data_IF_867300722767
#
_entry.id   IF_867300722767
#
_cell.length_a   1.000
_cell.length_b   1.000
_cell.length_c   1.000
_cell.angle_alpha   90.00
_cell.angle_beta   90.00
_cell.angle_gamma   90.00
#
_symmetry.space_group_name_H-M   'P 1'
#
loop_
_entity.id
_entity.type
_entity.pdbx_description
1 polymer ?
#
# COMPACT_ATOMS: atom_id res chain seq x y z
N UNK A 1 -28.70 7.63 -37.57
CA UNK A 1 -27.75 6.70 -37.01
C UNK A 1 -26.94 7.21 -36.76
N UNK A 2 -26.25 7.96 -35.50
CA UNK A 2 -25.70 8.95 -34.97
C UNK A 2 -23.83 7.75 -34.43
N UNK A 3 -23.31 8.24 -35.47
CA UNK A 3 -22.12 7.73 -35.34
C UNK A 3 -21.40 8.74 -34.14
N UNK A 4 -21.42 7.98 -32.70
CA UNK A 4 -20.30 8.98 -31.87
C UNK A 4 -19.00 8.71 -32.17
N UNK A 5 -18.32 9.83 -32.84
CA UNK A 5 -16.84 9.30 -32.64
C UNK A 5 -16.50 9.52 -31.62
N UNK A 6 -15.78 8.80 -31.37
CA UNK A 6 -15.04 8.29 -29.70
C UNK A 6 -14.25 9.48 -30.29
N UNK A 7 -14.19 11.13 -29.38
CA UNK A 7 -13.24 11.94 -29.22
C UNK A 7 -11.70 11.41 -29.10
N UNK A 8 -10.59 11.67 -29.90
CA UNK A 8 -9.49 11.58 -29.02
C UNK A 8 -8.81 11.85 -27.63
N UNK A 9 -8.63 10.89 -26.74
CA UNK A 9 -8.59 11.51 -25.05
C UNK A 9 -7.35 12.48 -25.45
N UNK A 10 -7.45 13.37 -25.05
CA UNK A 10 -6.30 15.09 -25.09
C UNK A 10 -5.16 14.25 -24.16
N UNK A 11 -4.45 15.19 -24.77
CA UNK A 11 -2.77 14.17 -24.22
C UNK A 11 -2.66 14.24 -22.88
N UNK A 12 -3.43 15.64 -22.30
CA UNK A 12 -3.34 15.74 -20.59
C UNK A 12 -3.97 14.65 -20.14
N UNK A 13 -5.28 13.71 -20.35
CA UNK A 13 -5.94 12.58 -20.23
C UNK A 13 -5.52 11.16 -20.27
N UNK A 14 -4.56 11.25 -21.47
CA UNK A 14 -3.31 10.17 -21.44
C UNK A 14 -2.80 10.19 -20.81
N UNK A 15 -2.07 11.46 -20.74
CA UNK A 15 -0.74 11.02 -19.75
C UNK A 15 -1.00 11.37 -17.98
N UNK A 16 -2.64 11.93 -17.31
CA UNK A 16 -2.88 11.65 -16.10
C UNK A 16 -3.48 10.21 -15.97
N UNK A 17 -3.50 9.06 -16.77
CA UNK A 17 -3.72 7.94 -16.44
C UNK A 17 -2.35 6.93 -16.66
N UNK A 18 -0.84 7.36 -17.43
CA UNK A 18 0.33 6.57 -17.47
C UNK A 18 0.65 6.74 -15.90
N UNK A 19 0.88 7.92 -15.63
CA UNK A 19 1.14 8.44 -14.17
C UNK A 19 0.87 7.10 -13.34
N UNK A 20 -0.79 7.06 -13.21
CA UNK A 20 -0.96 6.20 -11.90
C UNK A 20 -0.72 4.61 -12.31
N UNK A 21 -0.90 4.43 -13.62
CA UNK A 21 -0.41 2.99 -13.49
C UNK A 21 1.24 2.70 -13.38
N UNK A 22 1.83 3.59 -13.76
CA UNK A 22 3.61 3.58 -13.45
C UNK A 22 3.66 3.28 -11.97
N UNK A 23 2.70 4.14 -10.99
CA UNK A 23 2.95 4.24 -9.57
C UNK A 23 2.32 2.81 -9.12
N UNK A 24 0.90 2.38 -9.95
CA UNK A 24 0.74 0.96 -9.01
C UNK A 24 1.35 -0.13 -8.91
N UNK A 25 2.54 -0.16 -10.89
CA UNK A 25 3.61 -1.17 -11.25
C UNK A 25 4.57 -1.01 -10.13
N UNK A 26 5.39 0.03 -9.89
CA UNK A 26 6.32 0.59 -9.05
C UNK A 26 5.97 -0.23 -7.72
N UNK A 27 4.69 0.16 -7.00
CA UNK A 27 4.33 -0.33 -5.49
C UNK A 27 4.05 -1.98 -5.60
N UNK A 28 3.66 -2.54 -6.49
CA UNK A 28 3.51 -4.03 -6.77
C UNK A 28 4.99 -4.94 -6.85
N UNK A 29 5.90 -4.16 -7.91
CA UNK A 29 7.12 -4.45 -7.44
C UNK A 29 7.77 -4.77 -6.67
N UNK A 30 7.70 -3.39 -5.63
CA UNK A 30 8.08 -3.51 -4.47
C UNK A 30 7.74 -4.71 -3.45
N UNK A 31 6.63 -5.04 -3.33
CA UNK A 31 6.26 -6.20 -2.64
C UNK A 31 6.55 -7.39 -3.25
N UNK A 32 6.23 -7.81 -4.20
CA UNK A 32 6.90 -8.58 -5.12
C UNK A 32 8.81 -8.93 -4.71
N UNK A 33 9.74 -8.27 -4.76
CA UNK A 33 11.01 -7.70 -4.35
C UNK A 33 10.69 -7.82 -2.87
N UNK A 34 9.76 -7.88 -1.84
CA UNK A 34 9.93 -7.66 -0.35
C UNK A 34 9.88 -9.43 -0.21
N UNK A 35 8.84 -10.02 -0.80
CA UNK A 35 8.75 -11.78 -0.65
C UNK A 35 10.20 -12.14 -1.11
N UNK A 36 10.35 -11.85 -2.41
CA UNK A 36 11.51 -12.39 -2.85
C UNK A 36 12.82 -12.32 -2.66
N UNK A 37 13.08 -11.65 -1.83
CA UNK A 37 14.34 -11.22 -0.17
C UNK A 37 13.72 -12.22 0.85
N UNK A 38 12.38 -12.16 0.99
CA UNK A 38 12.43 -13.22 2.57
C UNK A 38 12.32 -14.52 2.20
N UNK A 39 12.37 -15.24 0.87
CA UNK A 39 12.70 -16.13 0.54
C UNK A 39 14.03 -16.86 0.45
N UNK A 40 14.17 -15.69 -0.08
CA UNK A 40 15.98 -15.33 -0.16
C UNK A 40 16.87 -16.17 1.34
N UNK A 41 15.91 -15.22 2.23
CA UNK A 41 16.39 -15.08 3.77
C UNK A 41 16.50 -16.44 4.02
N UNK A 42 14.74 -17.05 3.81
CA UNK A 42 14.96 -18.26 3.97
C UNK A 42 15.91 -19.57 3.86
N UNK A 43 15.92 -19.10 2.51
CA UNK A 43 17.33 -19.52 1.89
C UNK A 43 18.46 -19.82 2.50
N UNK A 44 18.67 -18.90 3.28
CA UNK A 44 20.50 -18.82 3.88
C UNK A 44 21.08 -18.03 3.26
N UNK A 45 20.39 -17.54 1.80
CA UNK A 45 21.42 -16.92 0.84
C UNK A 45 21.27 -15.17 1.23
N UNK A 46 20.72 -14.63 2.31
CA UNK A 46 20.32 -13.32 2.46
C UNK A 46 21.55 -12.53 2.90
N UNK A 47 21.98 -11.83 2.41
CA UNK A 47 23.31 -10.86 3.11
C UNK A 47 22.37 -9.61 4.08
N UNK A 48 23.55 -9.25 4.97
CA UNK A 48 23.08 -8.18 5.92
C UNK A 48 22.61 -6.84 4.95
N UNK A 49 23.34 -6.46 4.08
CA UNK A 49 23.07 -5.70 3.12
C UNK A 49 21.96 -5.69 2.26
N UNK A 50 21.60 -6.61 1.56
CA UNK A 50 20.56 -6.82 1.09
C UNK A 50 18.82 -6.62 2.07
N UNK A 51 19.21 -7.49 3.31
CA UNK A 51 18.18 -6.93 4.90
C UNK A 51 17.94 -5.76 4.88
N UNK A 52 19.15 -4.96 5.18
CA UNK A 52 19.09 -3.73 5.36
C UNK A 52 18.32 -2.76 3.97
N UNK A 53 18.59 -2.80 2.78
CA UNK A 53 18.36 -2.28 1.56
C UNK A 53 16.55 -2.82 2.16
N UNK A 54 16.32 -4.58 2.03
CA UNK A 54 14.72 -4.62 1.79
C UNK A 54 14.17 -4.13 3.23
N UNK A 55 14.82 -4.04 4.72
CA UNK A 55 13.62 -2.91 5.64
C UNK A 55 13.65 -1.95 4.97
N UNK A 56 14.55 -0.48 4.63
CA UNK A 56 14.43 0.69 4.33
C UNK A 56 13.68 0.85 3.35
N UNK A 57 13.46 0.37 2.37
CA UNK A 57 12.27 0.29 0.93
C UNK A 57 11.49 -0.26 1.84
N UNK A 58 11.56 -1.24 2.49
CA UNK A 58 10.03 -1.78 3.09
C UNK A 58 9.12 -0.65 4.12
N UNK A 59 9.97 0.63 4.98
CA UNK A 59 9.40 1.72 5.35
C UNK A 59 8.60 2.14 4.81
N UNK A 60 8.92 2.41 3.19
CA UNK A 60 7.98 2.90 2.15
C UNK A 60 6.64 2.16 1.22
N UNK A 61 7.15 1.23 1.22
CA UNK A 61 6.41 0.22 -0.08
C UNK A 61 5.02 -0.01 0.70
N UNK A 62 4.51 -0.19 1.74
CA UNK A 62 3.35 -0.38 2.55
C UNK A 62 2.33 0.81 2.59
N UNK A 63 2.85 1.92 2.96
CA UNK A 63 1.92 3.09 2.77
C UNK A 63 1.98 3.53 1.54
N UNK A 64 2.42 3.71 0.87
CA UNK A 64 2.64 3.97 -0.50
C UNK A 64 1.80 3.27 -1.32
N UNK A 65 1.62 1.67 -1.20
CA UNK A 65 0.53 0.69 -1.70
C UNK A 65 -0.44 1.60 -1.10
N UNK A 66 -1.10 1.72 0.40
CA UNK A 66 -2.29 1.94 0.82
C UNK A 66 -2.78 3.62 0.39
N UNK A 67 -1.75 4.67 0.38
CA UNK A 67 -1.92 5.76 -0.34
C UNK A 67 -2.48 5.61 -1.24
N UNK A 68 -1.92 4.78 -2.53
CA UNK A 68 -2.07 5.05 -3.72
C UNK A 68 -3.41 4.07 -4.00
N UNK A 69 -3.60 3.15 -3.46
CA UNK A 69 -5.01 2.63 -3.23
C UNK A 69 -6.31 3.30 -3.02
N UNK A 70 -5.92 4.17 -1.55
CA UNK A 70 -6.98 5.09 -1.03
C UNK A 70 -7.12 5.78 -2.34
N UNK A 71 -6.38 6.63 -3.14
CA UNK A 71 -6.51 7.96 -4.01
C UNK A 71 -7.42 7.21 -5.13
N UNK A 72 -6.96 6.24 -5.25
CA UNK A 72 -8.18 5.34 -7.07
C UNK A 72 -9.36 5.24 -6.20
N UNK A 73 -10.08 4.72 -5.19
CA UNK A 73 -10.68 4.69 -4.21
C UNK A 73 -11.81 5.80 -4.17
N UNK A 74 -10.99 6.87 -4.18
CA UNK A 74 -11.75 8.56 -4.30
C UNK A 74 -13.16 8.54 -5.38
N UNK A 75 -13.17 7.73 -6.00
CA UNK A 75 -14.41 7.89 -7.31
C UNK A 75 -15.09 6.65 -7.49
N UNK A 76 -14.57 5.48 -6.49
CA UNK A 76 -15.55 4.61 -5.98
C UNK A 76 -16.39 4.46 -5.11
N UNK A 77 -15.65 4.85 -4.02
CA UNK A 77 -16.40 5.28 -2.61
C UNK A 77 -17.63 6.18 -3.36
N UNK A 78 -18.12 7.27 -4.17
CA UNK A 78 -19.13 7.79 -4.44
C UNK A 78 -20.08 7.15 -5.07
N UNK A 79 -20.05 5.87 -6.02
CA UNK A 79 -20.50 5.44 -6.82
C UNK A 79 -21.79 4.62 -5.85
N UNK A 80 -23.08 3.79 -6.32
CA UNK A 80 -23.76 3.18 -5.81
C UNK A 80 -23.68 1.63 -5.92
N UNK A 81 -23.82 1.15 -4.67
CA UNK A 81 -23.29 -0.10 -3.98
C UNK A 81 -23.19 -1.09 -5.20
N UNK A 82 -24.25 -1.78 -5.35
CA UNK A 82 -24.63 -2.63 -6.58
C UNK A 82 -23.84 -2.45 -7.89
N UNK A 83 -23.29 -1.61 -8.39
CA UNK A 83 -22.45 -1.66 -9.51
C UNK A 83 -20.88 -1.79 -9.39
N UNK A 84 -20.38 -1.81 -7.51
CA UNK A 84 -19.29 -1.37 -7.29
C UNK A 84 -18.93 -2.89 -6.51
N UNK A 85 -19.89 -3.08 -5.77
CA UNK A 85 -19.83 -4.60 -4.99
C UNK A 85 -19.64 -5.64 -6.00
N UNK A 86 -20.29 -6.06 -7.17
CA UNK A 86 -21.10 -7.06 -7.77
C UNK A 86 -19.32 -7.28 -8.57
N UNK A 87 -18.63 -6.86 -9.33
CA UNK A 87 -17.37 -6.83 -9.83
C UNK A 87 -16.29 -7.31 -9.32
N UNK A 88 -15.80 -5.72 -8.47
CA UNK A 88 -14.25 -5.56 -7.50
C UNK A 88 -14.20 -6.37 -6.73
N UNK A 89 -15.31 -6.29 -5.69
CA UNK A 89 -15.30 -7.39 -4.90
C UNK A 89 -15.15 -8.42 -4.78
N UNK A 90 -16.27 -9.07 -6.11
CA UNK A 90 -15.42 -10.85 -6.22
C UNK A 90 -14.73 -10.88 -6.91
N UNK A 91 -14.08 -10.18 -7.87
CA UNK A 91 -12.30 -9.89 -8.25
C UNK A 91 -11.23 -9.93 -7.08
N UNK A 92 -11.83 -9.50 -6.10
CA UNK A 92 -10.81 -9.60 -4.63
C UNK A 92 -10.94 -10.60 -3.65
N UNK A 93 -12.34 -11.35 -3.90
CA UNK A 93 -12.80 -12.28 -2.67
C UNK A 93 -11.64 -14.01 -3.50
N UNK A 94 -12.15 -13.57 -4.93
CA UNK A 94 -11.54 -14.95 -5.89
C UNK A 94 -10.03 -14.90 -5.07
N UNK A 95 -9.65 -13.51 -5.35
CA UNK A 95 -7.72 -13.69 -5.69
C UNK A 95 -7.61 -14.07 -4.23
N UNK A 96 -8.47 -13.34 -3.02
CA UNK A 96 -8.08 -13.61 -1.74
C UNK A 96 -8.45 -15.15 -1.19
N UNK A 97 -9.26 -15.83 -1.95
CA UNK A 97 -9.42 -17.01 -1.89
C UNK A 97 -8.43 -18.14 -2.39
N UNK A 98 -8.23 -17.78 -3.97
CA UNK A 98 -7.16 -18.91 -4.75
C UNK A 98 -5.82 -18.84 -3.40
N UNK A 99 -5.78 -17.33 -3.46
CA UNK A 99 -4.11 -17.50 -3.05
C UNK A 99 -4.08 -17.92 -1.40
N UNK A 100 -5.09 -17.72 -0.63
CA UNK A 100 -5.34 -18.56 0.73
C UNK A 100 -4.85 -20.27 0.39
N UNK A 101 -6.02 -21.03 -0.06
CA UNK A 101 -5.90 -22.06 -0.52
C UNK A 101 -4.32 -22.59 -1.03
N UNK A 102 -4.01 -21.68 -1.93
CA UNK A 102 -2.34 -21.72 -2.41
C UNK A 102 -1.73 -21.99 -0.88
N UNK A 103 -1.62 -20.88 -0.48
CA UNK A 103 -0.99 -20.87 0.63
C UNK A 103 -0.86 -21.99 1.69
N UNK A 104 -2.29 -22.57 2.16
CA UNK A 104 -2.59 -23.32 2.81
C UNK A 104 -1.86 -25.02 2.03
N UNK A 105 -2.21 -24.84 1.10
CA UNK A 105 -1.26 -26.00 0.04
C UNK A 105 0.09 -26.19 0.35
N UNK A 106 1.05 -25.28 0.06
CA UNK A 106 2.16 -24.82 0.45
C UNK A 106 2.95 -25.47 1.46
N UNK A 107 1.54 -24.91 2.60
CA UNK A 107 2.40 -25.07 4.09
C UNK A 107 1.71 -26.46 4.03
N UNK A 108 0.85 -27.33 4.04
CA UNK A 108 0.86 -28.61 3.79
C UNK A 108 1.77 -29.13 3.14
N UNK A 109 2.76 -29.05 1.86
CA UNK A 109 3.37 -29.40 1.35
C UNK A 109 4.80 -29.75 2.59
N UNK A 110 5.14 -28.63 2.72
CA UNK A 110 5.98 -28.54 3.70
C UNK A 110 6.47 -28.86 4.92
N UNK A 111 5.41 -29.06 5.92
CA UNK A 111 5.24 -29.35 7.14
C UNK A 111 5.07 -31.11 6.88
N UNK A 112 4.54 -32.09 5.55
CA UNK A 112 4.60 -33.38 5.49
C UNK A 112 5.53 -34.02 4.79
N UNK A 113 6.63 -32.88 3.97
CA UNK A 113 7.07 -33.95 3.37
C UNK A 113 8.38 -33.26 3.53
N UNK A 114 8.76 -32.11 3.86
CA UNK A 114 10.29 -31.77 3.98
C UNK A 114 10.33 -32.10 5.69
N UNK A 115 9.70 -31.52 6.41
CA UNK A 115 9.59 -31.60 7.74
C UNK A 115 9.31 -33.51 8.16
N UNK A 116 8.74 -33.95 8.05
CA UNK A 116 7.70 -35.31 8.16
C UNK A 116 7.18 -35.37 9.17
N UNK A 117 6.32 -33.82 9.19
CA UNK A 117 4.99 -33.80 10.32
C UNK A 117 4.24 -34.78 10.01
N UNK A 118 2.69 -34.86 10.99
CA UNK A 118 1.96 -35.48 10.57
C UNK A 118 1.09 -34.48 9.90
N UNK A 119 0.05 -35.32 8.68
CA UNK A 119 -1.00 -34.18 8.09
C UNK A 119 -1.77 -33.84 8.73
N UNK A 120 -2.69 -32.28 8.69
CA UNK A 120 -3.51 -31.96 9.51
C UNK A 120 -4.93 -32.76 8.16
N UNK A 121 -6.37 -32.99 9.50
CA UNK A 121 -6.81 -33.71 8.86
C UNK A 121 -8.27 -32.59 8.09
N UNK A 122 -8.70 -32.95 7.34
CA UNK A 122 -9.69 -32.21 6.30
C UNK A 122 -10.46 -31.29 7.30
N UNK A 123 -10.97 -31.76 8.38
CA UNK A 123 -11.44 -30.87 9.42
C UNK A 123 -10.63 -29.53 10.01
N UNK A 124 -9.20 -29.89 10.47
CA UNK A 124 -8.37 -28.97 10.73
C UNK A 124 -8.07 -27.94 9.51
N UNK A 125 -8.07 -28.82 8.46
CA UNK A 125 -7.57 -27.79 6.94
C UNK A 125 -8.86 -26.68 7.00
N UNK A 126 -10.43 -27.25 6.53
CA UNK A 126 -11.42 -26.53 6.95
C UNK A 126 -11.29 -25.58 7.74
N UNK A 127 -11.07 -25.24 9.12
CA UNK A 127 -10.94 -24.84 10.48
C UNK A 127 -9.81 -23.76 9.93
N UNK A 128 -8.89 -24.21 9.37
CA UNK A 128 -7.88 -23.05 9.00
C UNK A 128 -8.23 -21.98 7.73
N UNK A 129 -9.30 -22.39 6.98
CA UNK A 129 -9.04 -21.99 5.87
C UNK A 129 -10.58 -21.02 6.31
N UNK A 130 -11.08 -21.45 7.64
CA UNK A 130 -12.73 -20.15 7.77
C UNK A 130 -11.85 -19.74 8.42
N UNK A 131 -10.44 -19.83 9.81
CA UNK A 131 -9.98 -18.83 10.36
C UNK A 131 -9.29 -17.82 9.73
N UNK A 132 -8.31 -18.12 8.04
CA UNK A 132 -7.95 -17.48 7.25
C UNK A 132 -8.57 -15.86 6.95
N UNK A 133 -10.33 -15.75 7.10
CA UNK A 133 -10.96 -14.74 6.86
C UNK A 133 -10.67 -13.47 7.85
N UNK A 134 -10.39 -14.37 9.07
CA UNK A 134 -10.14 -13.31 10.59
C UNK A 134 -8.76 -12.58 10.17
N UNK A 135 -7.77 -14.11 10.60
CA UNK A 135 -6.44 -13.72 10.60
C UNK A 135 -5.75 -14.55 8.96
N UNK A 136 -5.69 -13.52 7.97
CA UNK A 136 -5.04 -13.86 7.14
C UNK A 136 -3.59 -14.18 7.09
N UNK A 137 -2.96 -15.58 6.13
CA UNK A 137 -1.84 -15.97 5.87
C UNK A 137 -1.42 -15.19 5.87
N UNK A 138 0.22 -14.57 6.03
CA UNK A 138 0.86 -13.75 6.54
C UNK A 138 1.11 -12.62 5.37
N UNK A 139 1.12 -12.98 4.08
CA UNK A 139 1.06 -12.65 2.73
C UNK A 139 -0.20 -11.74 2.40
N UNK A 140 -1.14 -12.10 2.84
CA UNK A 140 -2.85 -11.97 2.60
C UNK A 140 -3.01 -10.45 3.50
N UNK A 141 -2.67 -9.98 4.01
CA UNK A 141 -2.96 -9.22 5.01
C UNK A 141 -3.69 -7.93 4.28
N UNK A 142 -2.86 -7.76 3.09
CA UNK A 142 -3.14 -6.47 2.57
C UNK A 142 -3.84 -6.30 1.39
N UNK A 143 -4.25 -7.54 0.85
CA UNK A 143 -5.98 -7.60 0.32
C UNK A 143 -7.23 -7.78 1.26
N UNK A 144 -7.04 -8.22 2.46
CA UNK A 144 -7.87 -8.25 3.68
C UNK A 144 -8.18 -6.61 3.78
N UNK A 145 -7.21 -6.08 4.52
CA UNK A 145 -6.88 -4.90 4.80
C UNK A 145 -7.40 -3.77 3.73
N UNK A 146 -7.29 -3.99 2.54
CA UNK A 146 -8.14 -3.50 1.35
C UNK A 146 -9.36 -3.16 1.53
N UNK A 147 -9.64 -4.06 1.80
CA UNK A 147 -11.49 -5.01 2.00
C UNK A 147 -12.11 -3.79 2.99
N UNK A 148 -11.42 -3.87 4.15
CA UNK A 148 -11.98 -3.53 5.19
C UNK A 148 -11.82 -2.06 5.37
N UNK A 149 -10.55 -0.67 4.94
CA UNK A 149 -10.44 0.05 4.55
C UNK A 149 -11.49 0.43 3.26
N UNK A 150 -11.74 0.10 2.13
CA UNK A 150 -12.80 0.33 1.44
C UNK A 150 -13.89 0.40 2.44
N UNK A 151 -14.64 -0.54 2.59
CA UNK A 151 -15.52 -0.67 3.69
C UNK A 151 -15.73 0.52 4.94
N UNK A 152 -14.97 0.61 5.41
CA UNK A 152 -15.05 2.21 6.49
C UNK A 152 -14.69 3.52 5.81
N UNK A 153 -13.68 3.36 4.91
CA UNK A 153 -14.27 4.69 3.92
C UNK A 153 -15.83 5.14 3.21
N UNK A 154 -16.34 4.13 2.97
CA UNK A 154 -17.67 3.84 2.76
C UNK A 154 -18.76 4.09 3.47
N UNK A 155 -18.41 3.98 4.43
CA UNK A 155 -18.99 4.02 5.55
C UNK A 155 -19.15 5.26 6.52
N UNK A 156 -17.71 5.91 6.52
CA UNK A 156 -17.56 7.13 7.34
C UNK A 156 -18.34 8.02 6.29
N UNK A 157 -19.12 8.98 6.73
CA UNK A 157 -20.02 10.01 6.09
C UNK A 157 -18.63 11.11 5.96
N UNK A 158 -19.50 12.32 5.04
CA UNK A 158 -18.49 13.30 4.62
C UNK A 158 -17.93 14.02 6.01
N UNK A 159 -19.38 14.47 7.00
CA UNK A 159 -19.16 15.37 8.24
C UNK A 159 -18.16 14.30 8.90
N UNK A 160 -17.91 13.32 8.67
CA UNK A 160 -17.27 12.31 10.36
C UNK A 160 -15.22 11.56 9.51
N UNK A 161 -15.47 12.71 8.47
CA UNK A 161 -13.87 12.05 7.80
C UNK A 161 -12.87 12.72 8.75
N UNK A 162 -12.91 13.39 9.48
CA UNK A 162 -11.86 13.91 10.40
C UNK A 162 -11.64 13.14 11.45
N UNK A 163 -13.04 12.65 12.19
CA UNK A 163 -13.00 11.88 13.25
C UNK A 163 -12.30 10.59 13.07
N UNK A 164 -13.17 9.83 11.78
CA UNK A 164 -12.54 8.46 11.09
C UNK A 164 -10.91 8.88 11.10
N UNK A 165 -10.23 9.50 10.45
CA UNK A 165 -8.58 9.65 10.69
C UNK A 165 -8.41 9.66 11.75
N UNK A 166 -8.58 10.79 13.01
CA UNK A 166 -8.43 10.58 14.12
C UNK A 166 -8.42 9.47 14.77
N UNK A 167 -9.50 8.58 14.51
CA UNK A 167 -10.00 7.33 15.26
C UNK A 167 -8.36 6.40 14.47
N UNK A 168 -8.07 6.69 13.10
CA UNK A 168 -7.45 5.34 12.57
C UNK A 168 -5.87 6.04 12.82
N UNK A 169 -5.52 6.50 13.52
CA UNK A 169 -4.25 7.55 13.62
C UNK A 169 -4.33 7.14 15.19
N UNK A 170 -4.93 6.92 16.00
CA UNK A 170 -5.16 6.77 17.61
C UNK A 170 -5.00 5.10 17.40
N UNK A 171 -5.54 3.91 16.59
CA UNK A 171 -5.46 2.87 16.25
C UNK A 171 -3.84 2.16 15.96
N UNK A 172 -3.54 3.25 14.91
CA UNK A 172 -2.14 2.98 14.25
C UNK A 172 -1.46 2.84 15.47
N UNK A 173 -1.21 4.17 16.41
CA UNK A 173 -0.59 4.20 17.31
C UNK A 173 -0.26 3.34 18.04
N UNK A 174 -1.84 2.58 18.78
CA UNK A 174 -2.03 1.59 19.69
C UNK A 174 -0.99 0.34 19.28
N UNK A 175 -1.39 0.04 17.80
CA UNK A 175 -0.66 -1.31 17.42
C UNK A 175 0.31 -0.97 17.50
N UNK A 176 0.93 0.50 17.46
CA UNK A 176 2.53 -0.16 17.83
C UNK A 176 3.06 -0.15 19.30
N UNK A 177 2.46 0.60 19.72
CA UNK A 177 2.55 0.40 21.37
C UNK A 177 3.07 -0.20 22.00
N UNK A 178 2.57 -1.68 21.74
CA UNK A 178 2.94 -2.94 22.24
C UNK A 178 1.93 -3.15 23.28
N UNK A 179 1.26 -2.66 23.71
CA UNK A 179 0.23 -2.53 25.06
C UNK A 179 -0.54 -3.81 24.69
N UNK A 180 -1.09 -4.35 23.50
CA UNK A 180 -1.29 -5.34 23.42
C UNK A 180 -0.70 -6.26 22.15
N UNK A 181 -0.59 -7.91 22.63
CA UNK A 181 -0.29 -8.39 21.39
C UNK A 181 -0.87 -9.06 20.11
N UNK A 182 -0.91 -7.87 19.24
CA UNK A 182 -1.84 -8.29 17.98
C UNK A 182 -0.82 -9.43 16.99
N UNK A 183 -1.78 -10.33 16.50
CA UNK A 183 -1.55 -10.69 15.13
C UNK A 183 -0.49 -10.27 14.24
N UNK A 184 0.29 -10.20 12.97
CA UNK A 184 1.13 -10.06 12.26
C UNK A 184 -0.21 -8.99 11.53
N UNK A 185 -0.88 -9.64 10.83
CA UNK A 185 -2.08 -9.48 9.62
C UNK A 185 -2.91 -7.94 10.56
N UNK A 186 -3.01 -8.12 11.94
CA UNK A 186 -4.45 -7.22 12.85
C UNK A 186 -3.45 -6.21 12.93
N UNK A 187 -1.91 -5.82 13.26
CA UNK A 187 -1.03 -5.11 13.72
C UNK A 187 -1.01 -4.35 12.69
N UNK A 188 -0.54 -4.98 11.35
CA UNK A 188 -0.50 -4.54 9.80
C UNK A 188 -1.61 -3.88 9.61
N UNK A 189 -2.72 -3.85 9.24
CA UNK A 189 -3.95 -3.55 9.06
C UNK A 189 -4.67 -2.14 10.14
N UNK A 190 -4.01 -2.41 11.11
CA UNK A 190 -4.05 -0.87 11.93
C UNK A 190 -3.32 0.22 12.17
N UNK A 191 -2.07 -0.51 11.61
CA UNK A 191 -1.01 0.82 10.87
C UNK A 191 -1.43 1.69 9.57
N UNK A 192 -1.54 1.19 9.09
CA UNK A 192 -1.69 1.24 7.31
C UNK A 192 -2.91 2.03 7.02
N UNK A 193 -4.24 1.78 8.29
CA UNK A 193 -5.53 2.53 7.71
C UNK A 193 -5.53 4.18 7.20
N UNK A 194 -4.79 4.48 8.26
CA UNK A 194 -4.56 6.25 8.07
C UNK A 194 -4.36 6.64 6.88
N UNK A 195 -2.83 6.23 6.13
CA UNK A 195 -2.73 6.11 4.99
C UNK A 195 -3.86 6.09 3.94
N UNK A 196 -4.65 4.89 4.11
CA UNK A 196 -5.40 4.94 2.63
C UNK A 196 -6.54 5.79 3.28
N UNK A 197 -7.24 5.82 4.49
CA UNK A 197 -8.29 6.65 4.62
C UNK A 197 -7.97 8.53 4.02
N UNK A 198 -6.57 8.92 4.26
CA UNK A 198 -6.10 10.03 4.09
C UNK A 198 -6.57 10.52 2.57
N UNK A 199 -5.68 9.30 1.48
CA UNK A 199 -5.72 10.12 0.49
C UNK A 199 -7.42 9.00 -0.36
N UNK A 200 -8.23 8.57 0.48
CA UNK A 200 -9.61 8.17 0.10
C UNK A 200 -10.63 9.43 0.08
N UNK A 201 -10.54 9.88 1.07
CA UNK A 201 -11.25 11.61 1.84
C UNK A 201 -10.49 12.59 1.29
N UNK A 202 -9.44 13.09 1.03
CA UNK A 202 -8.21 14.29 0.73
C UNK A 202 -7.04 13.77 -0.34
N UNK A 203 -7.55 13.13 -1.26
CA UNK A 203 -6.29 12.58 -1.69
C UNK A 203 -6.14 13.87 -2.65
N UNK A 204 -6.60 14.75 -3.09
CA UNK A 204 -6.51 15.84 -4.05
C UNK A 204 -5.76 16.70 -3.21
N UNK A 205 -6.14 16.73 -2.34
CA UNK A 205 -5.82 18.36 -1.34
C UNK A 205 -4.64 17.64 -1.08
N UNK A 206 -4.38 16.82 -0.46
CA UNK A 206 -2.89 16.35 -0.22
C UNK A 206 -2.17 16.22 -1.23
N UNK A 207 -2.80 15.75 -2.70
CA UNK A 207 -1.90 15.90 -3.58
C UNK A 207 -1.52 17.04 -4.13
N UNK A 208 -2.30 18.34 -4.13
CA UNK A 208 -2.22 19.81 -4.64
C UNK A 208 -0.87 20.11 -3.75
N UNK A 209 -0.95 19.99 -1.96
CA UNK A 209 -0.28 20.30 -1.04
C UNK A 209 1.00 20.04 -0.99
N UNK A 210 1.45 19.12 -1.48
CA UNK A 210 2.67 18.43 -1.71
C UNK A 210 3.42 18.86 -3.03
N UNK A 211 2.68 19.12 -4.15
CA UNK A 211 3.26 19.96 -5.15
C UNK A 211 3.64 21.28 -4.87
N UNK A 212 2.59 22.05 -4.47
CA UNK A 212 2.89 23.81 -3.98
C UNK A 212 4.09 23.61 -3.19
N UNK A 213 4.14 22.68 -1.95
CA UNK A 213 5.43 22.59 -1.10
C UNK A 213 6.40 21.67 -1.32
N UNK A 214 7.06 21.30 -2.68
CA UNK A 214 7.89 20.08 -2.85
C UNK A 214 9.18 20.13 -2.27
N UNK A 215 9.77 21.13 -2.32
CA UNK A 215 11.06 21.45 -1.58
C UNK A 215 10.88 21.55 0.39
N UNK A 216 9.73 21.49 0.88
CA UNK A 216 9.59 21.17 1.87
C UNK A 216 9.12 20.20 2.43
N UNK A 217 8.23 19.44 1.87
CA UNK A 217 8.24 17.89 1.92
C UNK A 217 9.47 17.21 2.06
N UNK A 218 9.92 17.17 0.44
CA UNK A 218 11.05 16.95 0.61
C UNK A 218 12.65 17.21 1.76
N UNK A 219 12.42 18.22 2.17
CA UNK A 219 13.03 18.50 3.19
C UNK A 219 12.68 17.89 4.59
N UNK A 220 11.28 17.45 4.67
CA UNK A 220 10.88 16.89 5.35
C UNK A 220 11.22 15.49 5.80
N UNK A 221 10.57 14.85 4.48
CA UNK A 221 10.94 13.51 4.54
C UNK A 221 12.53 13.19 4.90
N UNK A 222 13.48 13.50 4.43
CA UNK A 222 14.94 14.11 4.52
C UNK A 222 15.30 13.46 6.32
N UNK A 223 14.63 14.97 6.59
CA UNK A 223 14.91 15.62 8.22
C UNK A 223 14.36 13.94 9.11
N UNK A 224 13.23 13.62 8.74
CA UNK A 224 12.65 12.73 9.49
C UNK A 224 13.45 11.10 9.25
N UNK A 225 13.62 11.02 8.05
CA UNK A 225 14.69 9.59 7.79
C UNK A 225 15.90 10.09 8.32
N UNK A 226 16.63 11.21 8.51
CA UNK A 226 18.12 11.39 9.46
C UNK A 226 17.68 11.15 10.86
N UNK A 227 16.31 11.70 11.48
CA UNK A 227 16.03 11.61 12.61
C UNK A 227 15.40 10.59 13.25
N UNK A 228 15.30 9.77 12.32
CA UNK A 228 14.48 8.23 12.52
C UNK A 228 15.53 7.42 12.77
N UNK A 229 16.94 7.67 12.17
CA UNK A 229 17.99 6.39 12.00
C UNK A 229 18.90 7.10 13.28
N UNK A 230 19.02 8.27 13.35
CA UNK A 230 19.48 8.67 14.82
C UNK A 230 18.99 8.12 16.06
N UNK A 231 17.57 8.39 16.24
CA UNK A 231 16.76 7.78 17.08
C UNK A 231 16.90 6.86 17.36
N UNK A 232 17.09 5.66 16.39
CA UNK A 232 17.34 4.21 16.78
C UNK A 232 18.50 3.83 17.04
N UNK A 233 19.65 5.12 16.51
CA UNK A 233 21.06 4.54 16.63
C UNK A 233 21.30 4.56 18.89
N UNK A 234 20.14 5.95 19.15
CA UNK A 234 20.67 6.62 20.41
C UNK A 234 19.78 5.46 21.52
N UNK A 235 18.50 5.29 20.91
CA UNK A 235 17.36 4.26 22.14
C UNK A 235 17.54 2.93 21.73
N UNK A 236 18.22 2.30 20.97
CA UNK A 236 18.43 1.15 20.53
C UNK A 236 17.18 0.71 19.54
N UNK A 237 17.47 -0.68 19.34
CA UNK A 237 16.33 -1.43 18.10
C UNK A 237 14.97 -1.63 19.36
N UNK A 238 14.36 -1.51 19.40
CA UNK A 238 13.01 -1.73 20.17
C UNK A 238 12.24 -1.89 19.66
N UNK A 239 11.36 -3.01 19.20
CA UNK A 239 10.45 -3.04 18.78
C UNK A 239 9.00 -2.05 19.02
N UNK A 240 9.15 -1.04 19.41
CA UNK A 240 8.39 -0.06 19.69
C UNK A 240 7.93 0.81 18.82
N UNK A 241 7.11 2.07 19.64
CA UNK A 241 6.91 3.11 18.77
C UNK A 241 7.40 4.04 18.19
N UNK A 242 9.06 4.27 18.30
CA UNK A 242 9.94 4.91 17.74
C UNK A 242 10.01 4.15 16.03
N UNK A 243 9.69 2.53 16.04
CA UNK A 243 9.99 2.19 14.76
C UNK A 243 8.05 2.20 13.90
N UNK A 244 7.54 2.42 14.64
CA UNK A 244 6.18 2.87 14.24
C UNK A 244 5.71 4.20 13.34
N UNK A 245 6.91 5.00 14.39
CA UNK A 245 6.68 6.58 13.95
C UNK A 245 7.30 6.59 12.76
N UNK A 246 8.66 5.98 12.67
CA UNK A 246 9.27 5.67 11.46
C UNK A 246 9.01 4.98 10.29
N UNK A 247 7.92 4.21 9.99
CA UNK A 247 7.20 3.41 9.44
C UNK A 247 5.89 4.57 8.82
N UNK A 248 5.95 5.41 9.84
CA UNK A 248 4.74 6.37 9.77
C UNK A 248 5.38 7.66 8.58
N UNK A 249 6.62 7.97 9.10
CA UNK A 249 7.14 9.02 8.90
C UNK A 249 7.83 8.57 7.22
N UNK A 250 8.68 7.13 7.19
CA UNK A 250 9.05 6.66 5.83
C UNK A 250 7.67 6.91 4.93
N UNK A 251 6.59 6.49 5.19
CA UNK A 251 5.38 6.20 4.37
C UNK A 251 4.91 7.94 3.79
N UNK A 252 5.31 8.79 5.26
CA UNK A 252 5.22 10.46 4.41
C UNK A 252 6.22 10.56 3.30
N UNK A 253 7.09 10.22 3.69
CA UNK A 253 8.40 10.43 2.71
C UNK A 253 8.98 9.68 1.56
N UNK A 254 8.08 8.74 1.24
CA UNK A 254 8.32 7.70 -0.04
C UNK A 254 6.86 8.56 -0.71
N UNK A 255 6.07 8.75 0.14
CA UNK A 255 4.77 9.57 -0.58
C UNK A 255 4.72 10.61 -1.47
N UNK A 256 6.05 11.55 -0.13
CA UNK A 256 6.89 12.61 -1.21
C UNK A 256 7.68 12.87 -2.49
N UNK A 257 8.56 11.73 -2.29
CA UNK A 257 9.37 11.20 -3.38
C UNK A 257 8.64 10.77 -4.56
N UNK A 258 7.58 9.91 -4.21
CA UNK A 258 6.21 9.95 -5.37
C UNK A 258 5.51 10.97 -5.86
N UNK A 259 5.30 11.97 -5.54
CA UNK A 259 4.92 13.42 -5.87
C UNK A 259 5.94 14.06 -6.51
N UNK A 260 7.37 13.79 -5.98
CA UNK A 260 8.33 14.21 -7.17
C UNK A 260 8.56 13.77 -8.40
N UNK A 261 9.01 12.40 -8.06
CA UNK A 261 8.68 11.57 -9.22
C UNK A 261 7.68 11.73 -10.26
N UNK A 262 6.34 11.94 -9.71
CA UNK A 262 5.29 12.22 -10.32
C UNK A 262 5.19 14.13 -11.03
N UNK A 263 5.54 14.79 -10.24
CA UNK A 263 6.23 16.43 -10.77
C UNK A 263 7.41 16.17 -11.81
N UNK A 264 8.28 15.16 -11.81
CA UNK A 264 8.72 14.85 -13.07
C UNK A 264 8.93 14.45 -14.28
N UNK A 265 7.90 13.45 -14.16
CA UNK A 265 6.97 12.83 -15.24
C UNK A 265 6.43 13.59 -15.64
N UNK A 266 5.85 14.76 -15.39
CA UNK A 266 4.57 15.69 -15.64
C UNK A 266 5.69 16.82 -16.05
N UNK A 267 7.18 16.96 -15.96
CA UNK A 267 7.67 18.10 -16.53
C UNK A 267 8.46 18.06 -17.50
N UNK A 268 9.14 16.61 -17.36
CA UNK A 268 9.89 15.64 -18.96
C UNK A 268 8.66 15.60 -19.83
N UNK A 269 7.10 15.69 -19.57
CA UNK A 269 6.44 15.75 -20.89
C UNK A 269 6.10 17.03 -20.76
N UNK A 270 6.27 18.23 -20.52
CA UNK A 270 6.03 19.27 -20.74
C UNK A 270 7.00 19.72 -21.65
N UNK A 271 8.21 19.39 -21.51
CA UNK A 271 9.05 19.79 -22.67
C UNK A 271 9.05 19.27 -23.62
N UNK A 272 8.64 17.38 -23.63
CA UNK A 272 8.20 16.88 -24.78
C UNK A 272 7.77 17.64 -25.97
N UNK A 273 6.55 17.99 -25.09
CA UNK A 273 4.72 18.77 -25.80
C UNK A 273 5.50 20.12 -26.38
N UNK A 274 6.58 20.83 -26.18
CA UNK A 274 6.92 21.81 -26.80
C UNK A 274 7.88 21.50 -28.22
N UNK A 275 8.82 20.56 -27.56
CA UNK A 275 9.68 20.25 -29.53
C UNK A 275 8.52 19.52 -29.81
N UNK A 276 7.44 18.75 -30.10
CA UNK A 276 6.41 18.12 -30.90
C UNK A 276 5.90 19.51 -31.57
N UNK A 277 5.56 20.62 -30.82
CA UNK A 277 4.74 21.75 -31.35
C UNK A 277 5.90 22.72 -32.34
N UNK A 278 7.10 22.52 -31.90
CA UNK A 278 8.02 23.10 -32.56
C UNK A 278 8.69 22.60 -33.79
N UNK A 279 8.01 20.98 -33.46
CA UNK A 279 8.17 20.05 -35.02
C UNK A 279 7.22 20.58 -36.08
N UNK A 280 5.85 20.67 -35.73
CA UNK A 280 4.92 21.26 -36.25
C UNK A 280 4.30 22.31 -36.67
N UNK A 281 5.47 23.15 -36.30
CA UNK A 281 5.90 24.59 -36.54
C UNK A 281 6.70 25.24 -38.01
N UNK A 282 7.19 23.94 -38.32
CA UNK A 282 8.24 23.53 -39.55
C UNK A 282 8.02 23.22 -40.58
#
# INVERSE_FOLDING_TARGET
>A
MRIIMSQPFSTTDKMRTVWIDVVKGLTLFLVVLHHSHQYLAWAGVSTYTTYRLNNVIGLARMPLFFAISGYLAMSVIRRPLGEVLSRRIMLFLHIFLVWTLITLAVKYFRLGILQGGSLPDIETMALRLVRSLYDPPGSLWFIWGLALYFLAARLIPRRGRLIGLGVSLILATFAFSQTYEFSYPHKAALSYAPFFLAFAFYGREIYSLILSNLRLFLGLALGMAIGGTAFIAAYGDSEGMGRGLLRLMAGIGAMVLLAALLSQAGAVSFLGSEQELLEIVR
#
